data_IF_884243260625
#
_entry.id   IF_884243260625
#
_cell.length_a   1.000
_cell.length_b   1.000
_cell.length_c   1.000
_cell.angle_alpha   90.00
_cell.angle_beta   90.00
_cell.angle_gamma   90.00
#
_symmetry.space_group_name_H-M   'P 1'
#
loop_
_entity.id
_entity.type
_entity.pdbx_description
1 polymer ?
#
# COMPACT_ATOMS: atom_id res chain seq x y z
N UNK A 1 -22.27 -23.70 29.48
CA UNK A 1 -21.11 -22.62 29.61
C UNK A 1 -22.03 -21.35 29.62
N UNK A 2 -21.99 -20.64 30.54
CA UNK A 2 -23.05 -19.56 30.44
C UNK A 2 -22.74 -17.84 30.38
N UNK A 3 -23.95 -17.47 30.07
CA UNK A 3 -23.17 -16.19 28.96
C UNK A 3 -23.17 -15.36 29.84
N UNK A 4 -22.31 -15.25 30.86
CA UNK A 4 -21.82 -14.45 31.48
C UNK A 4 -20.23 -13.96 32.53
N UNK A 5 -19.21 -14.40 31.44
CA UNK A 5 -17.98 -14.20 31.37
C UNK A 5 -17.36 -13.38 30.13
N UNK A 6 -18.32 -12.83 29.29
CA UNK A 6 -17.71 -11.77 28.02
C UNK A 6 -17.99 -10.71 28.68
N UNK A 7 -18.75 -10.07 29.61
CA UNK A 7 -19.52 -8.83 29.97
C UNK A 7 -18.45 -7.84 30.30
N UNK A 8 -17.31 -7.96 30.94
CA UNK A 8 -16.30 -7.32 31.73
C UNK A 8 -14.91 -6.62 30.84
N UNK A 9 -15.01 -6.62 29.53
CA UNK A 9 -14.21 -5.82 28.52
C UNK A 9 -14.77 -5.35 28.12
N UNK A 10 -15.71 -4.34 28.10
CA UNK A 10 -15.99 -3.77 26.55
C UNK A 10 -16.89 -2.55 27.23
N UNK A 11 -16.56 -1.61 28.39
CA UNK A 11 -17.08 -0.42 28.74
C UNK A 11 -15.94 0.38 29.39
N UNK A 12 -14.98 0.52 28.47
CA UNK A 12 -13.96 1.92 28.15
C UNK A 12 -14.34 3.14 28.02
N UNK A 13 -14.91 4.00 28.57
CA UNK A 13 -15.64 5.33 28.39
C UNK A 13 -14.43 5.75 27.44
N UNK A 14 -14.98 5.51 25.93
CA UNK A 14 -14.46 6.11 24.85
C UNK A 14 -14.45 7.63 24.76
N UNK A 15 -13.32 7.89 25.45
CA UNK A 15 -12.97 9.46 25.60
C UNK A 15 -12.60 10.62 24.05
N UNK A 16 -14.31 10.83 23.79
CA UNK A 16 -13.94 11.39 22.35
C UNK A 16 -13.14 12.41 22.27
N UNK A 17 -12.27 13.29 22.68
CA UNK A 17 -11.24 14.33 22.84
C UNK A 17 -10.20 14.71 24.02
N UNK A 18 -9.17 15.27 23.45
CA UNK A 18 -8.39 15.52 24.77
C UNK A 18 -7.32 17.02 24.61
N UNK A 19 -7.36 17.29 25.29
CA UNK A 19 -6.46 18.99 25.19
C UNK A 19 -5.30 19.07 25.33
N UNK A 20 -4.32 19.16 24.61
CA UNK A 20 -3.05 18.91 24.17
C UNK A 20 -2.45 20.32 23.69
N UNK A 21 -1.35 20.84 25.11
CA UNK A 21 -1.20 22.40 25.02
C UNK A 21 -2.08 23.48 25.19
N UNK A 22 -3.49 23.32 24.92
CA UNK A 22 -4.14 23.98 25.11
C UNK A 22 -5.25 24.17 23.68
N UNK A 23 -4.73 23.07 22.74
CA UNK A 23 -5.72 22.79 21.69
C UNK A 23 -6.22 21.68 21.71
N UNK A 24 -7.68 21.18 21.75
CA UNK A 24 -8.61 19.97 21.66
C UNK A 24 -8.26 19.47 20.31
N UNK A 25 -7.67 17.96 20.47
CA UNK A 25 -7.59 16.90 19.49
C UNK A 25 -8.42 16.39 19.92
N UNK A 26 -9.25 15.51 18.77
CA UNK A 26 -10.33 14.57 18.29
C UNK A 26 -9.57 13.58 17.16
N UNK A 27 -9.83 12.30 17.47
CA UNK A 27 -10.33 11.37 17.02
C UNK A 27 -10.21 11.52 15.16
N UNK A 28 -9.00 10.97 14.19
CA UNK A 28 -9.28 11.93 13.17
C UNK A 28 -8.41 13.36 12.67
N UNK A 29 -8.02 13.89 13.79
CA UNK A 29 -7.05 14.72 13.82
C UNK A 29 -5.47 13.88 13.36
N UNK A 30 -4.63 15.57 12.69
CA UNK A 30 -3.18 15.00 12.62
C UNK A 30 -2.43 15.86 13.32
N UNK A 31 -1.55 15.12 14.01
CA UNK A 31 -0.26 15.45 15.29
C UNK A 31 1.08 14.97 14.57
N UNK A 32 1.55 15.67 15.30
CA UNK A 32 2.94 15.36 15.28
C UNK A 32 3.99 15.08 16.40
N UNK A 33 4.76 13.81 16.44
CA UNK A 33 5.15 12.90 17.12
C UNK A 33 6.16 13.25 18.04
N UNK A 34 6.35 13.19 19.54
CA UNK A 34 7.26 14.18 19.52
C UNK A 34 8.20 13.15 20.92
N UNK A 35 7.76 11.98 21.01
CA UNK A 35 8.74 10.73 22.23
C UNK A 35 9.54 11.43 22.84
N UNK A 36 9.76 11.31 23.92
CA UNK A 36 10.87 11.98 25.14
C UNK A 36 12.10 10.87 25.03
N UNK A 37 13.37 12.00 25.40
CA UNK A 37 14.02 10.98 25.26
C UNK A 37 14.46 10.11 26.69
N UNK A 38 14.87 8.74 26.32
CA UNK A 38 14.93 7.52 27.03
C UNK A 38 14.86 6.56 26.32
N UNK A 39 14.65 6.45 24.88
CA UNK A 39 13.89 5.17 23.96
C UNK A 39 14.81 5.03 22.90
N UNK A 40 14.16 3.36 22.94
CA UNK A 40 14.52 2.42 21.86
C UNK A 40 14.93 3.52 19.96
N UNK A 41 15.47 2.37 18.92
CA UNK A 41 15.71 2.81 18.11
C UNK A 41 14.62 3.26 17.21
N UNK A 42 13.60 2.74 17.86
CA UNK A 42 12.22 2.80 17.03
C UNK A 42 11.91 5.05 17.55
N UNK A 43 11.97 5.01 18.40
CA UNK A 43 11.40 6.67 19.07
C UNK A 43 12.73 7.47 18.19
N UNK A 44 13.66 7.67 17.72
CA UNK A 44 14.24 8.66 16.93
C UNK A 44 13.54 8.41 15.39
N UNK A 45 13.04 7.32 15.12
CA UNK A 45 12.36 6.98 13.44
C UNK A 45 11.20 7.51 13.88
N UNK A 46 10.18 7.73 14.44
CA UNK A 46 9.13 8.30 14.78
C UNK A 46 9.09 9.81 15.11
N UNK A 47 10.19 10.36 15.80
CA UNK A 47 9.93 11.90 16.22
C UNK A 47 10.12 12.75 15.10
N UNK A 48 9.52 13.89 14.89
CA UNK A 48 9.04 14.76 13.83
C UNK A 48 7.86 14.10 12.69
N UNK A 49 7.69 12.28 12.58
CA UNK A 49 6.62 11.90 12.28
C UNK A 49 5.29 13.11 12.67
N UNK A 50 4.88 12.86 11.04
CA UNK A 50 3.01 12.87 11.14
C UNK A 50 2.41 11.63 11.32
N UNK A 51 1.03 11.69 12.35
CA UNK A 51 0.54 11.30 11.93
C UNK A 51 -1.19 11.06 11.99
N UNK A 52 -2.08 10.25 12.49
CA UNK A 52 -3.65 10.58 12.98
C UNK A 52 -3.88 9.93 13.82
N UNK A 53 -4.58 10.92 14.61
CA UNK A 53 -5.33 10.34 16.03
C UNK A 53 -6.50 9.51 15.36
N UNK A 54 -6.04 7.84 15.99
CA UNK A 54 -7.58 6.74 15.58
C UNK A 54 -8.62 6.67 16.97
N UNK A 55 -7.80 6.28 18.09
CA UNK A 55 -8.29 6.58 19.26
C UNK A 55 -7.89 7.41 20.22
N UNK A 56 -8.43 7.60 21.12
CA UNK A 56 -8.14 8.04 22.53
C UNK A 56 -8.66 7.03 23.78
N UNK A 57 -7.58 6.68 24.81
CA UNK A 57 -7.84 5.62 25.21
C UNK A 57 -7.43 5.86 26.84
N UNK A 58 -8.08 5.26 27.84
CA UNK A 58 -7.72 5.93 28.86
C UNK A 58 -7.40 4.36 29.79
N UNK A 59 -6.04 4.65 30.57
CA UNK A 59 -5.75 3.34 30.73
C UNK A 59 -6.45 3.02 32.68
N UNK A 60 -6.22 2.42 33.30
CA UNK A 60 -6.78 2.05 34.76
C UNK A 60 -6.40 2.66 35.68
N UNK A 61 -5.55 3.62 35.00
CA UNK A 61 -4.93 5.02 36.50
C UNK A 61 -5.49 6.01 36.37
N UNK A 62 -6.15 6.13 34.79
CA UNK A 62 -6.97 7.70 34.44
C UNK A 62 -6.02 8.10 33.44
N UNK A 63 -5.12 7.65 33.03
CA UNK A 63 -3.78 8.32 31.96
C UNK A 63 -4.59 8.19 30.33
N UNK A 64 -4.26 9.04 30.03
CA UNK A 64 -4.58 9.73 28.80
C UNK A 64 -3.49 9.26 27.66
N UNK A 65 -3.80 8.01 26.93
CA UNK A 65 -3.05 7.71 25.57
C UNK A 65 -3.78 7.79 24.52
N UNK A 66 -2.89 8.69 23.09
CA UNK A 66 -3.20 8.55 22.33
C UNK A 66 -3.00 7.48 21.21
N UNK A 67 -3.71 6.55 20.61
CA UNK A 67 -3.36 5.93 19.48
C UNK A 67 -3.25 6.53 18.10
N UNK A 68 -2.38 6.45 17.42
CA UNK A 68 -2.15 7.23 16.15
C UNK A 68 -1.64 6.33 15.21
N UNK A 69 -2.04 6.12 13.53
CA UNK A 69 -1.25 5.84 12.76
C UNK A 69 -0.88 7.16 11.64
N UNK A 70 1.20 6.40 11.69
CA UNK A 70 1.63 7.39 10.33
C UNK A 70 0.96 7.81 10.00
N UNK A 71 1.12 8.73 9.02
CA UNK A 71 0.72 9.31 7.77
C UNK A 71 1.46 8.59 6.32
N UNK A 72 2.76 8.23 6.22
CA UNK A 72 3.84 7.71 5.46
C UNK A 72 3.96 6.05 6.39
N UNK A 73 2.85 5.63 6.82
CA UNK A 73 3.06 4.12 6.78
C UNK A 73 2.84 3.33 6.20
N UNK A 74 3.19 2.39 5.08
CA UNK A 74 2.62 1.24 4.17
C UNK A 74 1.61 0.56 4.43
N UNK A 75 1.26 0.57 5.55
CA UNK A 75 0.42 -0.54 6.32
C UNK A 75 -0.71 0.31 6.76
N UNK A 76 -0.91 1.70 6.81
CA UNK A 76 -1.68 2.83 6.87
C UNK A 76 -3.26 2.38 6.48
N UNK A 77 -3.41 1.89 4.93
CA UNK A 77 -4.39 1.84 4.30
C UNK A 77 -5.20 -0.17 4.59
N UNK A 78 -4.71 -0.68 5.37
CA UNK A 78 -4.87 -1.78 5.20
C UNK A 78 -6.30 -2.23 6.31
N UNK A 79 -7.10 -1.11 6.77
CA UNK A 79 -8.37 -0.80 7.67
C UNK A 79 -8.68 -2.28 8.47
N UNK A 80 -9.46 -2.43 8.69
CA UNK A 80 -9.80 -3.18 10.11
C UNK A 80 -9.02 -4.95 10.54
N UNK A 81 -7.91 -4.78 9.30
CA UNK A 81 -7.00 -6.02 9.33
C UNK A 81 -5.38 -5.43 9.58
N UNK A 82 -5.33 -4.57 10.42
CA UNK A 82 -3.95 -4.10 10.74
C UNK A 82 -3.55 -5.04 11.78
N UNK A 83 -2.63 -5.60 11.17
CA UNK A 83 -1.80 -6.64 12.67
C UNK A 83 -1.19 -5.07 13.62
N UNK A 84 -1.00 -5.61 14.84
CA UNK A 84 -0.59 -4.89 15.90
C UNK A 84 0.44 -4.04 15.90
N UNK A 85 1.33 -4.12 14.65
CA UNK A 85 2.15 -3.13 14.28
C UNK A 85 2.30 -2.26 13.69
N UNK A 86 0.78 -1.69 13.37
CA UNK A 86 0.55 -0.30 12.65
C UNK A 86 0.20 0.78 13.39
N UNK A 87 -0.21 0.52 15.10
CA UNK A 87 -0.80 1.53 15.63
C UNK A 87 0.22 2.00 17.23
N UNK A 88 0.43 2.75 16.82
CA UNK A 88 1.23 3.65 18.00
C UNK A 88 1.42 4.22 19.32
N UNK A 89 0.92 4.15 20.11
CA UNK A 89 0.71 4.07 21.42
C UNK A 89 1.63 5.71 22.14
N UNK A 90 1.26 6.60 22.21
CA UNK A 90 1.80 7.45 22.87
C UNK A 90 1.12 8.59 24.04
N UNK A 91 2.22 8.98 25.25
CA UNK A 91 1.24 9.66 26.25
C UNK A 91 0.93 10.91 25.32
N UNK A 92 -0.09 11.68 25.95
CA UNK A 92 -0.62 13.13 25.76
C UNK A 92 0.54 14.19 25.12
N UNK A 93 1.96 13.76 26.32
CA UNK A 93 3.08 14.83 26.51
C UNK A 93 3.82 14.51 24.97
N UNK A 94 3.74 13.61 24.94
CA UNK A 94 4.59 12.87 23.38
C UNK A 94 4.21 13.67 22.00
N UNK A 95 3.11 14.13 22.23
CA UNK A 95 2.31 14.67 20.74
C UNK A 95 2.24 15.75 21.21
N UNK A 96 2.23 16.64 19.73
CA UNK A 96 2.25 17.87 19.46
C UNK A 96 0.99 18.00 18.51
N UNK A 97 -0.16 18.84 18.82
CA UNK A 97 -1.31 19.15 18.06
C UNK A 97 -1.16 20.21 16.60
N UNK A 98 -1.02 19.48 15.45
CA UNK A 98 -0.76 20.67 14.08
C UNK A 98 -1.61 21.74 14.07
N UNK A 99 -1.13 22.74 13.96
CA UNK A 99 -1.92 23.98 13.76
C UNK A 99 -3.23 23.73 12.57
N UNK A 100 -3.93 24.53 12.98
CA UNK A 100 -5.73 24.67 11.54
C UNK A 100 -5.31 24.53 10.65
N UNK A 101 -4.25 24.92 10.03
CA UNK A 101 -3.92 25.57 8.75
C UNK A 101 -3.37 23.94 7.91
N UNK A 102 -2.31 23.62 8.84
CA UNK A 102 -2.39 22.06 8.45
C UNK A 102 -2.70 21.21 8.90
N UNK A 103 -3.87 21.09 9.58
CA UNK A 103 -5.38 20.13 10.16
C UNK A 103 -5.84 19.46 8.69
N UNK A 104 -6.16 20.71 7.68
CA UNK A 104 -6.50 20.25 6.36
C UNK A 104 -5.84 19.66 5.15
N UNK A 105 -4.48 19.90 5.43
CA UNK A 105 -3.46 19.57 4.56
C UNK A 105 -3.44 17.82 4.65
N UNK A 106 -4.45 16.86 4.82
CA UNK A 106 -4.39 15.48 5.07
C UNK A 106 -3.65 15.34 3.68
N UNK A 107 -2.52 14.85 4.02
CA UNK A 107 -2.47 13.39 2.43
C UNK A 107 -3.46 12.14 2.92
N UNK A 108 -4.08 12.68 2.23
CA UNK A 108 -5.29 11.72 2.29
C UNK A 108 -4.65 10.27 0.75
N UNK A 109 -4.86 9.35 1.09
CA UNK A 109 -4.46 8.12 -0.23
C UNK A 109 -5.85 8.86 -1.27
N UNK A 110 -6.48 9.62 -0.80
CA UNK A 110 -7.97 10.18 -1.90
C UNK A 110 -7.13 11.36 -2.88
N UNK A 111 -6.35 11.82 -2.63
CA UNK A 111 -5.51 12.70 -3.93
C UNK A 111 -5.16 11.19 -4.80
N UNK A 112 -4.71 10.31 -4.50
CA UNK A 112 -3.45 9.29 -5.18
C UNK A 112 -4.86 8.59 -6.42
N UNK A 113 -5.16 9.02 -7.60
CA UNK A 113 -5.80 8.44 -8.52
C UNK A 113 -5.57 7.20 -9.54
N UNK A 114 -3.99 7.49 -9.89
CA UNK A 114 -3.20 5.63 -10.25
C UNK A 114 -2.40 5.55 -8.89
N UNK A 115 -2.67 3.95 -9.09
CA UNK A 115 -1.59 3.33 -8.49
C UNK A 115 -1.30 2.35 -9.42
N UNK A 116 0.44 2.08 -8.97
CA UNK A 116 1.26 1.79 -9.81
C UNK A 116 1.87 0.63 -8.55
N UNK A 117 1.30 -0.51 -8.98
CA UNK A 117 1.89 -1.69 -7.90
C UNK A 117 3.06 -3.01 -9.02
N UNK A 118 3.90 -2.66 -8.23
CA UNK A 118 4.64 -3.47 -8.47
C UNK A 118 5.07 -5.05 -8.17
N UNK A 119 4.71 -6.37 -9.01
CA UNK A 119 4.84 -7.15 -8.99
C UNK A 119 5.91 -8.20 -8.89
N UNK A 120 6.30 -9.24 -7.87
CA UNK A 120 7.40 -10.02 -8.63
C UNK A 120 8.23 -10.80 -7.27
N UNK A 121 8.72 -11.87 -7.85
CA UNK A 121 10.25 -12.60 -6.36
C UNK A 121 10.84 -12.09 -6.97
N UNK A 122 11.97 -11.55 -6.63
CA UNK A 122 13.14 -10.81 -6.97
C UNK A 122 14.02 -12.51 -6.81
N UNK A 123 13.76 -13.44 -6.14
CA UNK A 123 14.19 -14.79 -6.19
C UNK A 123 14.59 -15.80 -7.28
N UNK A 124 13.53 -15.74 -8.22
CA UNK A 124 13.18 -15.95 -9.54
C UNK A 124 13.65 -15.09 -10.77
N UNK A 125 14.63 -14.99 -10.75
CA UNK A 125 15.22 -14.14 -12.23
C UNK A 125 13.88 -13.39 -12.95
N UNK A 126 13.66 -12.95 -13.70
CA UNK A 126 13.18 -11.96 -14.60
C UNK A 126 11.29 -12.24 -13.61
N UNK A 127 11.18 -12.76 -12.88
CA UNK A 127 9.90 -12.27 -11.98
C UNK A 127 10.48 -11.49 -11.08
N UNK A 128 11.06 -11.25 -11.05
CA UNK A 128 11.94 -9.77 -10.08
C UNK A 128 12.06 -8.71 -10.90
N UNK A 129 11.40 -8.61 -12.52
CA UNK A 129 11.07 -7.35 -12.80
C UNK A 129 10.30 -6.12 -12.70
N UNK A 130 9.16 -6.33 -12.17
CA UNK A 130 7.84 -5.15 -11.49
C UNK A 130 8.59 -4.76 -10.38
N UNK A 131 9.12 -5.05 -9.00
CA UNK A 131 9.93 -4.97 -8.48
C UNK A 131 10.70 -4.07 -8.62
N UNK A 132 12.14 -4.26 -9.26
CA UNK A 132 12.61 -3.39 -10.10
C UNK A 132 12.60 -2.49 -11.04
N UNK A 133 11.50 -2.02 -11.84
CA UNK A 133 10.84 -1.04 -11.96
C UNK A 133 10.46 -0.11 -10.96
N UNK A 134 9.47 -0.18 -10.07
CA UNK A 134 8.96 0.33 -9.10
C UNK A 134 10.13 0.72 -8.25
N UNK A 135 11.17 0.26 -8.30
CA UNK A 135 12.18 0.76 -7.28
C UNK A 135 12.68 2.03 -7.66
N UNK A 136 12.69 2.06 -9.29
CA UNK A 136 13.42 2.92 -9.97
C UNK A 136 12.25 4.67 -10.32
N UNK A 137 10.91 4.05 -10.42
CA UNK A 137 10.14 4.71 -10.34
C UNK A 137 9.93 5.92 -8.89
N UNK A 138 10.18 5.16 -7.63
CA UNK A 138 10.22 5.27 -6.04
C UNK A 138 11.58 6.44 -6.13
N UNK A 139 12.58 6.04 -6.88
CA UNK A 139 13.46 7.34 -6.91
C UNK A 139 13.31 9.02 -8.03
N UNK A 140 11.95 8.82 -8.69
CA UNK A 140 11.57 9.77 -9.46
C UNK A 140 11.18 10.62 -8.60
N UNK A 141 10.78 11.95 -9.45
CA UNK A 141 9.12 12.77 -9.09
C UNK A 141 8.35 12.63 -9.58
N UNK A 142 7.33 12.34 -9.38
CA UNK A 142 6.11 11.72 -10.02
C UNK A 142 5.03 12.91 -9.14
N UNK A 143 3.99 12.88 -9.74
CA UNK A 143 2.98 13.63 -9.98
C UNK A 143 2.17 13.24 -8.57
N UNK A 144 1.38 14.11 -7.41
CA UNK A 144 0.97 13.88 -5.90
C UNK A 144 -0.39 12.82 -6.27
N UNK A 145 -1.08 12.69 -7.64
CA UNK A 145 -2.04 11.93 -7.77
C UNK A 145 -1.43 10.54 -8.43
N UNK A 146 0.07 10.02 -8.20
CA UNK A 146 0.76 9.07 -8.07
C UNK A 146 0.50 8.17 -7.00
N UNK A 147 0.47 6.77 -6.63
CA UNK A 147 1.15 6.04 -6.01
C UNK A 147 1.92 4.82 -6.27
N UNK A 148 3.17 4.84 -6.15
CA UNK A 148 4.00 4.01 -5.90
C UNK A 148 3.96 3.14 -5.19
N UNK A 149 4.30 1.30 -5.36
CA UNK A 149 4.13 0.61 -4.00
C UNK A 149 4.93 -0.59 -4.76
N UNK A 150 5.68 -1.57 -4.20
CA UNK A 150 6.33 -2.89 -4.15
C UNK A 150 5.64 -3.40 -3.27
N UNK A 151 4.86 -4.31 -4.33
CA UNK A 151 4.40 -6.00 -3.43
C UNK A 151 5.24 -6.78 -3.54
N UNK A 152 5.94 -6.85 -4.29
CA UNK A 152 6.10 -7.64 -4.22
C UNK A 152 5.93 -9.59 -4.26
N UNK A 153 5.86 -10.39 -3.59
CA UNK A 153 5.40 -11.63 -3.65
C UNK A 153 4.02 -11.05 -2.62
N UNK A 154 3.54 -10.04 -2.37
CA UNK A 154 1.96 -10.14 -1.28
C UNK A 154 0.96 -9.34 -2.10
N UNK A 155 0.68 -10.34 -2.52
CA UNK A 155 -0.59 -10.51 -3.23
C UNK A 155 -1.93 -10.10 -2.68
N UNK A 156 -1.88 -10.50 -1.21
CA UNK A 156 -3.01 -10.25 0.01
C UNK A 156 -3.15 -8.54 -0.12
N UNK A 157 -1.89 -8.29 0.26
CA UNK A 157 -1.74 -6.61 0.50
C UNK A 157 -2.28 -6.00 -0.62
N UNK A 158 -2.00 -6.37 -2.02
CA UNK A 158 -2.25 -5.72 -3.06
C UNK A 158 -4.16 -5.87 -3.40
N UNK A 159 -5.08 -6.86 -3.21
CA UNK A 159 -6.18 -6.65 -2.80
C UNK A 159 -6.54 -5.54 -1.98
N UNK A 160 -6.17 -5.57 -0.91
CA UNK A 160 -6.21 -4.83 0.26
C UNK A 160 -6.03 -2.92 -0.45
N UNK A 161 -4.69 -2.90 -0.94
CA UNK A 161 -4.35 -1.77 -1.20
C UNK A 161 -5.88 -1.32 -2.72
N UNK A 162 -6.38 -2.52 -3.05
CA UNK A 162 -7.44 -1.70 -4.21
C UNK A 162 -8.53 -1.08 -3.57
N UNK A 163 -8.46 -1.50 -2.57
CA UNK A 163 -10.01 -0.92 -1.63
C UNK A 163 -10.07 0.32 -1.66
N UNK A 164 -9.08 1.08 -1.90
CA UNK A 164 -8.93 2.95 -1.90
C UNK A 164 -9.45 3.23 -3.25
N UNK A 165 -10.30 2.25 -4.48
CA UNK A 165 -10.72 2.77 -5.51
C UNK A 165 -9.99 3.90 -6.21
N UNK A 166 -9.23 3.64 -6.76
CA UNK A 166 -7.81 4.28 -8.07
C UNK A 166 -8.72 4.45 -9.18
N UNK A 167 -8.93 5.45 -9.99
CA UNK A 167 -8.92 5.44 -11.00
C UNK A 167 -8.75 4.09 -12.20
N UNK A 168 -7.06 4.29 -11.70
CA UNK A 168 -6.05 3.30 -12.83
C UNK A 168 -5.53 2.97 -12.15
N UNK A 169 -5.65 1.18 -11.81
CA UNK A 169 -4.18 0.72 -11.50
C UNK A 169 -3.12 0.15 -12.36
N UNK A 170 -1.89 0.28 -12.62
CA UNK A 170 -1.53 -0.17 -13.36
C UNK A 170 -0.38 -1.13 -12.72
N UNK A 171 -0.54 -2.57 -12.81
CA UNK A 171 0.01 -3.48 -12.80
C UNK A 171 1.83 -3.67 -13.86
N UNK A 172 2.53 -3.55 -12.53
CA UNK A 172 3.95 -3.99 -13.61
C UNK A 172 4.37 -5.31 -12.94
N UNK A 173 4.67 -6.64 -13.97
CA UNK A 173 4.95 -8.01 -13.41
C UNK A 173 5.42 -8.90 -14.93
N UNK A 174 6.56 -9.93 -14.76
CA UNK A 174 6.50 -10.47 -15.79
C UNK A 174 5.25 -10.99 -16.08
N UNK A 175 5.47 -11.26 -17.31
CA UNK A 175 4.29 -11.77 -18.33
C UNK A 175 4.72 -12.50 -19.84
N UNK A 176 4.76 -13.54 -19.17
CA UNK A 176 4.78 -14.74 -20.18
C UNK A 176 3.80 -14.58 -21.32
N UNK A 177 3.90 -14.20 -22.42
CA UNK A 177 3.21 -13.84 -23.78
C UNK A 177 3.58 -14.42 -25.11
N UNK A 178 4.72 -15.24 -24.99
CA UNK A 178 5.36 -15.91 -26.25
C UNK A 178 5.64 -14.83 -27.16
N UNK A 179 6.17 -13.12 -26.84
CA UNK A 179 7.12 -12.67 -27.48
C UNK A 179 8.13 -12.88 -27.32
N UNK A 180 9.44 -12.36 -27.42
CA UNK A 180 11.04 -12.38 -27.54
C UNK A 180 11.66 -11.54 -26.24
N UNK A 181 11.92 -12.42 -25.27
CA UNK A 181 12.21 -11.75 -23.62
C UNK A 181 12.74 -10.01 -23.80
N UNK A 182 12.22 -9.71 -23.11
CA UNK A 182 12.77 -8.19 -23.05
C UNK A 182 11.94 -7.37 -23.66
N UNK A 183 10.48 -7.87 -24.22
CA UNK A 183 9.72 -7.81 -24.96
C UNK A 183 8.46 -6.62 -23.77
N UNK A 184 8.26 -5.60 -23.65
CA UNK A 184 7.50 -5.01 -23.13
C UNK A 184 6.09 -4.74 -23.89
N UNK A 185 5.16 -5.27 -22.81
CA UNK A 185 3.84 -4.66 -23.72
C UNK A 185 2.91 -4.19 -22.95
N UNK A 186 2.08 -3.32 -23.02
CA UNK A 186 1.01 -2.76 -22.41
C UNK A 186 -0.44 -2.92 -22.72
N UNK A 187 -1.17 -4.15 -21.38
CA UNK A 187 -2.16 -4.58 -22.09
C UNK A 187 -3.57 -4.02 -20.90
N UNK A 188 -4.45 -3.44 -21.77
CA UNK A 188 -5.75 -3.02 -20.39
C UNK A 188 -6.38 -4.67 -20.23
N UNK A 189 -6.64 -4.94 -18.76
CA UNK A 189 -7.05 -6.35 -18.12
C UNK A 189 -8.45 -5.70 -18.18
N UNK A 190 -9.65 -6.57 -18.10
CA UNK A 190 -10.72 -6.63 -17.78
C UNK A 190 -10.58 -7.28 -16.16
N UNK A 191 -11.02 -6.66 -15.82
CA UNK A 191 -11.40 -7.45 -14.49
C UNK A 191 -12.59 -8.67 -14.14
N UNK A 192 -13.64 -8.68 -15.13
CA UNK A 192 -14.81 -8.82 -15.25
C UNK A 192 -14.55 -10.33 -16.72
N UNK A 193 -13.52 -9.88 -17.29
CA UNK A 193 -13.41 -11.15 -18.53
C UNK A 193 -12.87 -12.19 -18.00
N UNK A 194 -13.93 -13.23 -17.74
CA UNK A 194 -13.88 -14.90 -17.58
C UNK A 194 -12.64 -15.39 -18.38
N UNK A 195 -10.91 -15.46 -17.72
CA UNK A 195 -10.15 -16.52 -17.79
C UNK A 195 -10.45 -17.69 -17.73
N UNK A 196 -10.84 -18.33 -19.01
CA UNK A 196 -11.01 -20.00 -18.79
C UNK A 196 -10.06 -20.47 -17.24
N UNK A 197 -10.59 -21.38 -16.72
CA UNK A 197 -10.31 -22.32 -15.05
C UNK A 197 -9.03 -22.84 -15.62
N UNK A 198 -7.89 -22.04 -16.05
CA UNK A 198 -6.52 -22.90 -16.10
C UNK A 198 -5.91 -22.62 -14.94
N UNK A 199 -6.06 -22.66 -13.76
CA UNK A 199 -5.52 -22.54 -12.45
C UNK A 199 -5.74 -22.48 -11.82
N UNK A 200 -5.85 -23.09 -10.08
CA UNK A 200 -6.59 -23.47 -9.25
C UNK A 200 -7.03 -22.20 -8.72
N UNK A 201 -8.27 -22.25 -8.44
CA UNK A 201 -8.95 -20.87 -7.76
C UNK A 201 -8.87 -20.74 -6.25
N UNK A 202 -7.71 -21.23 -5.94
CA UNK A 202 -7.65 -20.99 -4.22
C UNK A 202 -6.12 -21.01 -3.65
N UNK A 203 -5.20 -20.88 -4.86
CA UNK A 203 -4.07 -20.39 -4.47
C UNK A 203 -3.87 -18.75 -4.64
N UNK A 204 -4.18 -18.04 -3.07
CA UNK A 204 -3.59 -16.72 -2.78
C UNK A 204 -2.15 -16.22 -2.92
N UNK A 205 -1.54 -17.74 -2.99
CA UNK A 205 -0.07 -17.24 -2.96
C UNK A 205 0.41 -17.85 -4.37
N UNK A 206 -0.11 -17.77 -5.20
CA UNK A 206 -0.29 -17.69 -6.86
C UNK A 206 -0.25 -16.57 -6.91
N UNK A 207 0.58 -15.62 -7.67
CA UNK A 207 0.94 -14.37 -7.41
C UNK A 207 0.40 -13.56 -8.60
N UNK A 208 -0.20 -14.33 -9.46
CA UNK A 208 -0.89 -14.46 -11.38
C UNK A 208 -1.92 -12.99 -10.69
N UNK A 209 -1.47 -11.99 -11.47
CA UNK A 209 -2.49 -10.34 -11.34
C UNK A 209 -3.67 -10.88 -11.43
N UNK A 210 -4.08 -11.71 -12.29
CA UNK A 210 -5.50 -11.75 -12.31
C UNK A 210 -6.42 -12.06 -11.08
N UNK A 211 -5.75 -13.25 -10.44
CA UNK A 211 -6.15 -13.93 -8.85
C UNK A 211 -6.69 -12.95 -8.22
N UNK A 212 -5.62 -12.05 -8.11
CA UNK A 212 -5.70 -10.86 -7.11
C UNK A 212 -6.54 -10.12 -7.41
N UNK A 213 -6.72 -9.37 -8.47
CA UNK A 213 -7.59 -8.54 -9.46
C UNK A 213 -9.52 -9.15 -8.83
N UNK A 214 -9.07 -10.69 -9.49
CA UNK A 214 -10.65 -11.60 -9.11
C UNK A 214 -11.20 -11.10 -7.45
N UNK A 215 -9.83 -11.43 -6.87
CA UNK A 215 -10.20 -11.42 -5.13
C UNK A 215 -10.61 -10.05 -4.68
N UNK A 216 -10.16 -9.35 -5.50
CA UNK A 216 -10.55 -7.67 -5.31
C UNK A 216 -11.50 -7.73 -5.29
N UNK A 217 -12.30 -7.78 -6.48
CA UNK A 217 -13.17 -6.97 -7.33
C UNK A 217 -14.25 -8.28 -6.48
N UNK A 218 -14.26 -9.08 -5.66
CA UNK A 218 -14.96 -9.85 -5.12
C UNK A 218 -15.22 -9.59 -4.14
N UNK A 219 -14.30 -9.12 -2.98
CA UNK A 219 -14.32 -8.28 -1.74
C UNK A 219 -14.65 -6.90 -1.97
N UNK A 220 -14.21 -6.46 -2.49
CA UNK A 220 -14.64 -5.05 -2.82
C UNK A 220 -15.62 -4.41 -3.26
N UNK A 221 -15.58 -5.38 -4.95
CA UNK A 221 -16.66 -4.81 -5.73
C UNK A 221 -15.98 -3.91 -7.01
N UNK A 222 -16.47 -3.92 -7.90
CA UNK A 222 -15.81 -3.70 -9.27
C UNK A 222 -14.77 -2.77 -9.42
N UNK A 223 -13.37 -3.10 -9.65
CA UNK A 223 -12.39 -2.07 -10.31
C UNK A 223 -13.10 -1.21 -11.25
N UNK A 224 -11.95 0.06 -11.01
CA UNK A 224 -12.34 0.75 -12.28
C UNK A 224 -11.57 0.55 -13.61
N UNK A 225 -10.54 1.30 -13.92
CA UNK A 225 -9.86 0.53 -15.03
C UNK A 225 -8.48 0.17 -14.16
N UNK A 226 -7.98 -1.35 -14.77
CA UNK A 226 -6.72 -1.53 -14.38
C UNK A 226 -6.18 -2.15 -16.12
N UNK A 227 -4.44 -1.70 -15.64
CA UNK A 227 -3.88 -2.32 -16.77
C UNK A 227 -2.52 -3.14 -16.28
N UNK A 228 -1.87 -3.44 -16.96
CA UNK A 228 -0.67 -4.34 -17.28
C UNK A 228 0.63 -3.71 -17.83
N UNK A 229 1.46 -3.54 -17.34
CA UNK A 229 2.81 -2.85 -18.28
C UNK A 229 3.74 -4.60 -17.43
N UNK A 230 3.86 -5.27 -19.31
CA UNK A 230 4.41 -6.57 -18.83
C UNK A 230 5.68 -6.70 -20.02
N UNK A 231 6.88 -7.41 -19.03
CA UNK A 231 7.92 -7.63 -19.96
C UNK A 231 7.87 -9.08 -19.84
N UNK A 232 8.02 -9.64 -21.11
CA UNK A 232 8.20 -11.20 -21.20
C UNK A 232 9.56 -11.67 -20.54
N UNK A 233 9.47 -12.49 -19.91
CA UNK A 233 10.73 -12.91 -19.25
C UNK A 233 11.74 -14.03 -20.04
N UNK A 234 12.87 -14.14 -19.79
CA UNK A 234 14.29 -15.12 -20.37
C UNK A 234 14.07 -16.74 -19.59
N UNK A 235 13.92 -16.08 -18.37
CA UNK A 235 13.47 -17.17 -17.60
C UNK A 235 12.98 -16.83 -15.90
N UNK A 236 12.29 -18.01 -15.62
CA UNK A 236 11.45 -17.18 -14.05
C UNK A 236 12.02 -18.07 -13.19
N UNK A 237 13.29 -18.15 -12.77
CA UNK A 237 14.27 -19.32 -12.29
C UNK A 237 13.87 -20.82 -12.32
N UNK A 238 15.02 -21.51 -11.99
CA UNK A 238 14.88 -22.82 -11.72
C UNK A 238 14.42 -22.97 -10.28
N UNK A 239 14.43 -24.37 -9.98
CA UNK A 239 14.18 -24.85 -8.73
C UNK A 239 14.83 -24.42 -7.28
N UNK A 240 16.30 -24.14 -7.66
CA UNK A 240 17.47 -23.37 -7.15
C UNK A 240 16.55 -21.96 -6.78
N UNK A 241 16.31 -21.36 -7.71
CA UNK A 241 15.76 -19.91 -7.50
C UNK A 241 17.34 -18.85 -8.18
N UNK A 242 16.94 -17.95 -8.47
CA UNK A 242 18.12 -17.31 -9.57
C UNK A 242 18.00 -15.06 -9.34
N UNK A 243 19.14 -15.20 -8.41
CA UNK A 243 19.71 -13.71 -8.37
C UNK A 243 19.44 -13.10 -9.86
N UNK A 244 18.80 -11.96 -10.16
CA UNK A 244 19.02 -11.18 -10.88
C UNK A 244 18.45 -11.36 -12.42
N UNK A 245 18.18 -9.61 -13.07
CA UNK A 245 17.48 -10.28 -14.21
C UNK A 245 18.35 -10.55 -15.34
N UNK A 246 18.36 -11.59 -16.51
CA UNK A 246 18.18 -11.43 -17.28
C UNK A 246 18.88 -10.39 -17.95
N UNK A 247 19.92 -10.34 -19.12
CA UNK A 247 20.73 -9.40 -19.75
C UNK A 247 19.24 -8.61 -20.52
N UNK A 248 18.29 -9.66 -21.27
CA UNK A 248 17.00 -8.59 -22.25
C UNK A 248 16.21 -7.95 -21.33
N UNK A 249 15.98 -8.69 -20.39
CA UNK A 249 14.73 -7.86 -18.74
C UNK A 249 15.84 -6.35 -18.39
N UNK A 250 16.72 -6.85 -18.00
CA UNK A 250 17.26 -5.50 -17.23
C UNK A 250 17.35 -4.29 -18.35
N UNK A 251 17.67 -4.36 -19.43
CA UNK A 251 17.74 -3.55 -20.24
C UNK A 251 16.40 -3.04 -20.65
N UNK A 252 15.10 -3.73 -20.42
CA UNK A 252 13.75 -4.00 -20.51
C UNK A 252 13.24 -3.06 -19.07
N UNK A 253 13.64 -2.82 -18.18
CA UNK A 253 13.59 -2.19 -16.81
C UNK A 253 13.34 -0.68 -17.22
N UNK A 254 14.20 0.13 -18.33
CA UNK A 254 14.53 1.13 -18.17
C UNK A 254 13.51 1.74 -19.69
N UNK A 255 12.79 0.49 -20.18
CA UNK A 255 12.08 1.18 -21.28
C UNK A 255 10.40 1.37 -20.34
N UNK A 256 10.17 0.29 -19.40
CA UNK A 256 9.14 0.02 -19.07
C UNK A 256 8.99 1.45 -18.19
N UNK A 257 9.99 1.64 -17.45
CA UNK A 257 10.12 3.18 -16.52
C UNK A 257 9.23 4.43 -17.30
N UNK A 258 9.91 4.18 -18.61
CA UNK A 258 9.44 4.86 -19.77
C UNK A 258 8.10 5.01 -20.18
N UNK A 259 8.17 3.80 -20.16
CA UNK A 259 6.35 3.69 -20.19
C UNK A 259 5.48 3.75 -19.71
N UNK A 260 5.71 3.66 -18.19
CA UNK A 260 5.01 3.69 -16.86
C UNK A 260 4.51 5.37 -16.77
N UNK A 261 5.59 5.82 -17.29
CA UNK A 261 5.87 7.86 -16.95
C UNK A 261 4.85 8.42 -18.07
N UNK A 262 4.84 7.61 -19.52
CA UNK A 262 3.95 8.10 -20.38
C UNK A 262 2.95 7.95 -20.08
N UNK A 263 2.28 6.78 -19.98
CA UNK A 263 1.05 6.12 -19.99
C UNK A 263 0.43 7.37 -18.25
N UNK A 264 1.37 7.42 -17.47
CA UNK A 264 0.62 8.14 -16.21
C UNK A 264 0.55 9.59 -17.05
N UNK A 265 1.05 10.41 -17.73
CA UNK A 265 1.20 11.67 -18.23
C UNK A 265 -0.27 11.35 -19.23
N UNK A 266 -0.22 10.85 -19.82
CA UNK A 266 -1.73 10.09 -21.41
C UNK A 266 -3.31 9.89 -19.92
N UNK A 267 -3.12 9.01 -18.74
CA UNK A 267 -4.54 9.09 -18.01
C UNK A 267 -4.36 10.68 -17.39
N UNK A 268 -3.11 11.61 -16.62
CA UNK A 268 -3.44 12.45 -15.77
C UNK A 268 -4.51 13.97 -17.16
N UNK A 269 -3.80 13.65 -18.34
CA UNK A 269 -4.22 14.66 -19.65
C UNK A 269 -5.77 14.09 -20.29
N UNK A 270 -6.29 12.96 -19.79
CA UNK A 270 -7.65 12.43 -19.79
C UNK A 270 -7.69 12.23 -21.44
N UNK A 271 -6.13 11.71 -21.92
CA UNK A 271 -6.50 11.07 -23.22
C UNK A 271 -6.14 9.16 -23.13
N UNK A 272 -7.47 8.60 -23.90
CA UNK A 272 -7.27 7.36 -24.29
C UNK A 272 -5.89 6.92 -24.32
N UNK A 273 -5.93 5.58 -24.10
CA UNK A 273 -4.09 4.96 -24.21
C UNK A 273 -3.66 4.65 -25.61
#
# INVERSE_FOLDING_TARGET
MNHWEWSLLEEKEQVDHVMIGGVEVRTGHRVRLNPHEGGDILDLALRGQVATVESIEQDYEGQQHICVVLEDDPGRDLGMMRQPGHRFFFKVTEIEPLPEEEQGQRKTASQARILIAGIGNIFLGDDGFGVEVVRRLAGSTLPEEVRVVDFGIRGLDLVYALQDRYETTILIDAYPHGQPPGTVSVVELDPNEAAEPSGNLLEPHSMHPMNVLRMASATHGPLKRVMLIGCEPATLGGDEGQMGLSQPVEVAVEQAVKTTEALIRKILEGKSV
#
